data_IF_711771867679
#
_entry.id   IF_711771867679
#
_cell.length_a   1.000
_cell.length_b   1.000
_cell.length_c   1.000
_cell.angle_alpha   90.00
_cell.angle_beta   90.00
_cell.angle_gamma   90.00
#
_symmetry.space_group_name_H-M   'P 1'
#
loop_
_entity.id
_entity.type
_entity.pdbx_description
1 polymer ?
#
# COMPACT_ATOMS: atom_id res chain seq x y z
N UNK A 1 -11.71 4.61 7.13
CA UNK A 1 -11.90 5.31 5.97
C UNK A 1 -10.35 6.24 4.95
N UNK A 2 -10.17 5.28 4.12
CA UNK A 2 -8.86 6.08 3.08
C UNK A 2 -9.45 7.09 1.96
N UNK A 3 -8.79 8.10 1.74
CA UNK A 3 -9.16 8.79 0.21
C UNK A 3 -7.53 9.37 -0.16
N UNK A 4 -8.12 9.45 -1.12
CA UNK A 4 -7.19 9.82 -2.06
C UNK A 4 -5.96 11.35 -1.62
N UNK A 5 -4.71 11.20 -1.30
CA UNK A 5 -3.65 11.53 -1.03
C UNK A 5 -3.48 11.74 0.61
N UNK A 6 -3.99 10.70 1.43
CA UNK A 6 -4.05 9.97 2.58
C UNK A 6 -2.77 9.94 2.41
N UNK A 7 -1.56 9.56 3.62
CA UNK A 7 -0.41 9.09 3.53
C UNK A 7 -0.68 8.53 4.77
N UNK A 8 0.57 6.93 3.88
CA UNK A 8 0.31 5.61 4.88
C UNK A 8 1.86 5.34 5.11
N UNK A 9 1.82 5.05 6.00
CA UNK A 9 3.82 4.30 6.89
C UNK A 9 3.71 2.59 6.41
N UNK A 10 4.92 2.53 5.35
CA UNK A 10 4.81 1.07 5.37
C UNK A 10 5.35 0.64 6.58
N UNK A 11 4.40 -0.35 6.94
CA UNK A 11 5.11 -0.80 8.47
C UNK A 11 5.96 -2.18 8.20
N UNK A 12 5.91 -2.96 7.35
CA UNK A 12 6.67 -4.18 6.49
C UNK A 12 6.33 -3.96 4.91
N UNK A 13 7.97 -3.72 4.55
CA UNK A 13 8.13 -3.71 3.37
C UNK A 13 8.03 -5.31 2.47
N UNK A 14 8.02 -5.03 1.18
CA UNK A 14 8.89 -6.04 0.02
C UNK A 14 9.57 -4.78 -1.46
N UNK A 15 10.07 -5.21 -2.45
CA UNK A 15 10.49 -4.84 -3.08
C UNK A 15 10.41 -3.59 -4.08
N UNK A 16 9.30 -3.31 -3.76
CA UNK A 16 8.25 -2.33 -4.49
C UNK A 16 7.88 -1.22 -3.49
N UNK A 17 7.66 -1.68 -2.13
CA UNK A 17 7.71 -0.60 -0.51
C UNK A 17 8.89 -1.19 0.50
N UNK A 18 9.33 0.44 0.93
CA UNK A 18 10.58 -0.20 1.99
C UNK A 18 10.12 0.74 2.94
N UNK A 19 10.13 -0.46 3.88
CA UNK A 19 9.63 0.20 5.37
C UNK A 19 10.35 0.97 6.29
N UNK A 20 9.39 2.29 6.47
CA UNK A 20 9.54 3.22 7.29
C UNK A 20 9.23 4.43 6.20
N UNK A 21 9.21 4.23 5.00
CA UNK A 21 8.57 5.46 4.34
C UNK A 21 7.37 5.40 3.98
N UNK A 22 7.21 6.58 3.93
CA UNK A 22 5.45 7.25 3.41
C UNK A 22 5.08 6.99 2.76
N UNK A 23 4.41 6.46 1.63
CA UNK A 23 3.30 6.70 0.82
C UNK A 23 2.16 7.48 0.40
N UNK A 24 1.64 7.54 -0.97
CA UNK A 24 0.83 8.83 -1.02
C UNK A 24 -0.50 7.55 -1.57
N UNK A 25 -1.86 7.78 -1.07
CA UNK A 25 -2.59 7.17 -1.53
C UNK A 25 -3.34 7.96 -2.43
N UNK A 26 -3.62 7.38 -4.16
CA UNK A 26 -3.64 7.83 -5.37
C UNK A 26 -5.57 7.59 -5.84
N UNK A 27 -5.98 7.17 -6.80
CA UNK A 27 -7.24 6.86 -7.01
C UNK A 27 -7.41 5.91 -5.90
N UNK A 28 -9.08 6.27 -5.40
CA UNK A 28 -9.94 5.48 -4.59
C UNK A 28 -11.03 4.24 -5.90
N UNK A 29 -10.69 3.31 -5.88
CA UNK A 29 -11.30 2.13 -6.28
C UNK A 29 -12.62 2.05 -6.14
N UNK A 30 -12.73 1.63 -4.81
CA UNK A 30 -14.06 0.87 -3.65
C UNK A 30 -13.47 1.41 -2.09
N UNK A 31 -14.64 0.88 -1.67
CA UNK A 31 -14.05 0.77 0.03
C UNK A 31 -13.27 0.03 0.36
N UNK A 32 -13.22 -0.90 -0.46
CA UNK A 32 -11.87 -2.01 0.09
C UNK A 32 -10.60 -2.09 -1.23
N UNK A 33 -9.99 -1.21 -2.19
CA UNK A 33 -9.24 -1.29 -3.20
C UNK A 33 -9.29 0.20 -3.45
N UNK A 34 -7.53 0.20 -3.82
CA UNK A 34 -7.31 1.42 -3.83
C UNK A 34 -5.88 1.61 -4.66
N UNK A 35 -5.15 2.59 -5.30
CA UNK A 35 -3.57 3.13 -5.86
C UNK A 35 -2.98 3.28 -4.55
N UNK A 36 -1.74 2.76 -4.63
CA UNK A 36 -1.09 3.60 -3.67
C UNK A 36 0.03 3.79 -4.79
N UNK A 37 0.59 5.01 -4.10
CA UNK A 37 1.56 5.79 -5.45
C UNK A 37 3.54 4.57 -5.25
N UNK A 38 4.19 4.72 -5.42
CA UNK A 38 5.25 4.15 -5.71
C UNK A 38 6.30 5.58 -5.60
N UNK A 39 7.76 5.37 -4.66
CA UNK A 39 8.55 6.47 -4.55
C UNK A 39 8.78 7.04 -5.60
N UNK A 40 8.53 6.87 -6.59
CA UNK A 40 8.66 7.90 -7.89
C UNK A 40 7.56 8.39 -8.23
N UNK A 41 6.36 8.29 -7.77
CA UNK A 41 4.99 9.15 -7.67
C UNK A 41 4.57 9.13 -9.39
N UNK A 42 5.20 7.97 -10.25
CA UNK A 42 4.94 7.84 -11.56
C UNK A 42 4.11 6.21 -11.74
N UNK A 43 4.74 5.63 -11.06
CA UNK A 43 3.53 4.12 -10.89
C UNK A 43 2.79 4.10 -9.61
N UNK A 44 2.09 3.28 -9.33
CA UNK A 44 1.24 2.39 -8.42
C UNK A 44 1.02 0.96 -8.61
N UNK A 45 0.79 0.47 -6.95
CA UNK A 45 -0.05 -0.66 -6.81
C UNK A 45 -1.54 -0.85 -6.48
N UNK A 46 -2.06 -1.67 -6.59
CA UNK A 46 -3.62 -1.76 -6.09
C UNK A 46 -3.33 -2.42 -4.55
N UNK A 47 -3.69 -1.47 -3.24
CA UNK A 47 -3.93 -1.82 -2.12
C UNK A 47 -5.41 -2.14 -2.09
N UNK A 48 -5.04 -2.86 -0.90
CA UNK A 48 -6.36 -3.68 -0.03
C UNK A 48 -6.36 -2.62 0.75
N UNK A 49 -7.64 -2.73 1.75
CA UNK A 49 -8.35 -2.43 2.77
C UNK A 49 -9.58 -3.58 3.50
N UNK A 50 -8.89 -4.25 4.57
CA UNK A 50 -10.34 -5.40 4.65
C UNK A 50 -9.68 -5.14 6.18
N UNK A 51 -10.00 -7.02 6.74
CA UNK A 51 -9.89 -6.77 8.42
C UNK A 51 -8.59 -7.18 8.61
N UNK A 52 -7.70 -7.56 7.80
CA UNK A 52 -5.95 -8.01 8.33
C UNK A 52 -5.69 -6.53 8.15
N UNK A 53 -6.07 -5.43 7.62
CA UNK A 53 -5.55 -3.96 7.57
C UNK A 53 -5.12 -3.25 6.88
N UNK A 54 -4.27 -2.29 5.65
CA UNK A 54 -3.93 -2.41 4.59
C UNK A 54 -2.89 -2.82 4.50
N UNK A 55 -2.80 -3.41 2.74
CA UNK A 55 -1.71 -4.03 2.67
C UNK A 55 -1.71 -4.07 0.74
N UNK A 56 -0.91 -4.20 -0.09
CA UNK A 56 -0.35 -4.66 -1.52
C UNK A 56 0.34 -5.87 -1.35
N UNK A 57 -0.42 -6.73 -2.18
CA UNK A 57 -0.18 -8.21 -2.07
C UNK A 57 0.13 -8.51 -3.87
N UNK A 58 1.13 -9.32 -3.99
CA UNK A 58 1.53 -10.05 -5.40
C UNK A 58 1.48 -11.43 -5.20
N UNK A 59 0.58 -11.72 -6.13
CA UNK A 59 0.37 -13.46 -6.24
C UNK A 59 1.37 -13.74 -6.79
N UNK A 60 2.48 -13.47 -7.56
CA UNK A 60 3.76 -14.17 -8.38
C UNK A 60 5.31 -14.13 -7.77
N UNK A 61 5.13 -13.51 -6.32
CA UNK A 61 5.95 -13.80 -5.44
C UNK A 61 5.98 -14.74 -4.67
N UNK A 62 6.89 -15.61 -4.61
CA UNK A 62 6.78 -17.19 -3.95
C UNK A 62 7.72 -17.24 -2.67
N UNK A 63 7.83 -15.70 -1.96
CA UNK A 63 8.72 -15.70 -0.75
C UNK A 63 7.86 -14.76 0.32
N UNK A 64 8.29 -15.05 1.80
CA UNK A 64 7.51 -14.48 3.15
C UNK A 64 7.24 -13.20 3.01
N UNK A 65 7.42 -12.46 1.78
CA UNK A 65 7.56 -10.77 1.47
C UNK A 65 6.78 -10.51 0.31
N UNK A 66 5.45 -11.46 -0.03
CA UNK A 66 4.74 -11.23 -1.14
C UNK A 66 3.66 -10.00 -0.41
N UNK A 67 3.72 -9.92 0.56
CA UNK A 67 3.15 -8.45 0.99
C UNK A 67 3.80 -7.27 1.42
N UNK A 68 3.88 -5.92 0.82
CA UNK A 68 3.78 -4.95 1.81
C UNK A 68 2.79 -4.43 2.88
N UNK A 69 3.03 -3.73 3.83
CA UNK A 69 1.88 -3.59 4.87
C UNK A 69 2.00 -2.34 5.28
N UNK A 70 0.99 -1.84 5.78
CA UNK A 70 1.24 -0.23 6.16
C UNK A 70 0.11 0.26 6.76
N UNK A 71 0.50 1.45 7.80
CA UNK A 71 -0.57 2.09 8.72
C UNK A 71 -1.21 3.20 8.25
N UNK A 72 -2.47 3.74 8.61
CA UNK A 72 -2.58 4.84 8.00
C UNK A 72 -1.61 6.16 9.45
N UNK A 73 -1.05 7.25 8.83
CA UNK A 73 -0.93 8.38 9.47
C UNK A 73 -1.69 9.49 9.86
N UNK A 74 -2.16 10.09 10.93
CA UNK A 74 -3.11 10.81 11.16
C UNK A 74 -3.26 12.10 10.49
#
# INVERSE_FOLDING_TARGET
MINTDDKLLCIRGNDFYSEGEIYTVGRIVNNKYFQLLTGNNEDHWYATLDDQGIYVSFDSITAKNSKAWFDKIA
#
